data_IF_365448666544
#
_entry.id   IF_365448666544
#
_cell.length_a   1.000
_cell.length_b   1.000
_cell.length_c   1.000
_cell.angle_alpha   90.00
_cell.angle_beta   90.00
_cell.angle_gamma   90.00
#
_symmetry.space_group_name_H-M   'P 1'
#
loop_
_entity.id
_entity.type
_entity.pdbx_description
1 polymer ?
#
# COMPACT_ATOMS: atom_id res chain seq x y z
N UNK A 1 -31.68 -56.78 12.69
CA UNK A 1 -30.64 -58.05 13.21
C UNK A 1 -32.07 -59.06 13.90
N UNK A 2 -32.88 -58.34 14.40
CA UNK A 2 -33.91 -59.35 15.69
C UNK A 2 -34.51 -60.34 14.74
N UNK A 3 -34.69 -60.70 13.43
CA UNK A 3 -35.58 -61.34 12.76
C UNK A 3 -34.72 -62.71 13.27
N UNK A 4 -33.55 -62.63 12.31
CA UNK A 4 -32.74 -63.93 11.94
C UNK A 4 -32.49 -64.62 13.37
N UNK A 5 -32.07 -63.77 14.48
CA UNK A 5 -31.29 -64.21 16.26
C UNK A 5 -32.73 -64.67 16.57
N UNK A 6 -34.11 -64.09 16.13
CA UNK A 6 -35.45 -64.96 16.73
C UNK A 6 -35.73 -66.22 16.29
N UNK A 7 -35.29 -66.58 14.71
CA UNK A 7 -35.56 -67.81 13.93
C UNK A 7 -34.32 -68.79 14.48
N UNK A 8 -33.47 -68.31 14.98
CA UNK A 8 -32.51 -69.44 15.05
C UNK A 8 -32.72 -69.97 17.04
N UNK A 9 -33.60 -68.99 17.69
CA UNK A 9 -33.80 -69.39 18.98
C UNK A 9 -34.96 -69.78 18.95
N UNK A 10 -35.84 -69.64 17.91
CA UNK A 10 -37.21 -70.67 17.59
C UNK A 10 -35.95 -72.34 17.19
N UNK A 11 -35.59 -72.38 16.35
CA UNK A 11 -34.51 -73.85 16.17
C UNK A 11 -34.18 -74.39 17.10
N UNK A 12 -33.76 -73.27 17.68
CA UNK A 12 -32.68 -74.10 19.32
C UNK A 12 -33.80 -74.30 20.27
N UNK A 13 -34.94 -73.74 20.65
CA UNK A 13 -36.02 -74.42 21.56
C UNK A 13 -36.46 -75.44 21.26
N UNK A 14 -36.76 -75.80 19.43
CA UNK A 14 -37.41 -77.07 18.75
C UNK A 14 -36.22 -78.42 19.08
N UNK A 15 -35.05 -77.63 19.04
CA UNK A 15 -33.86 -78.86 19.40
C UNK A 15 -33.62 -79.48 20.74
N UNK A 16 -34.15 -78.37 21.97
CA UNK A 16 -33.98 -78.77 23.31
C UNK A 16 -35.59 -79.31 23.56
N UNK A 17 -36.44 -79.32 22.94
CA UNK A 17 -38.03 -80.39 23.12
C UNK A 17 -38.13 -80.73 21.50
N UNK A 18 -37.61 -81.91 21.70
CA UNK A 18 -37.69 -83.30 20.85
C UNK A 18 -39.11 -83.68 21.15
N UNK A 19 -40.39 -82.72 20.22
CA UNK A 19 -41.87 -83.85 20.14
C UNK A 19 -41.38 -84.06 18.24
N UNK A 20 -41.49 -84.97 18.45
CA UNK A 20 -41.22 -86.25 17.20
C UNK A 20 -42.12 -85.86 16.16
N UNK A 21 -42.41 -85.06 16.28
CA UNK A 21 -43.20 -84.03 14.92
C UNK A 21 -43.41 -83.14 14.36
N UNK A 22 -42.34 -82.16 14.71
CA UNK A 22 -41.45 -81.05 14.83
C UNK A 22 -40.49 -80.38 13.80
N UNK A 23 -40.33 -81.96 13.25
CA UNK A 23 -38.96 -81.58 12.08
C UNK A 23 -39.47 -80.16 10.89
N UNK A 24 -40.64 -80.42 10.42
CA UNK A 24 -41.06 -79.50 9.43
C UNK A 24 -40.60 -78.22 9.46
N UNK A 25 -40.78 -77.55 10.56
CA UNK A 25 -40.42 -76.18 11.67
C UNK A 25 -38.76 -75.36 11.15
N UNK A 26 -37.69 -76.41 11.48
CA UNK A 26 -36.79 -76.52 11.47
C UNK A 26 -36.18 -76.19 9.48
N UNK A 27 -36.55 -77.08 9.00
CA UNK A 27 -36.74 -77.34 7.44
C UNK A 27 -37.19 -76.16 6.73
N UNK A 28 -38.53 -75.69 7.49
CA UNK A 28 -39.20 -74.55 6.38
C UNK A 28 -38.36 -72.94 7.31
N UNK A 29 -37.96 -73.08 8.43
CA UNK A 29 -36.89 -71.87 8.51
C UNK A 29 -36.11 -71.92 7.91
N UNK A 30 -35.26 -73.06 7.67
CA UNK A 30 -34.19 -72.86 6.83
C UNK A 30 -34.35 -72.03 5.55
N UNK A 31 -35.02 -73.14 4.53
CA UNK A 31 -35.59 -72.65 3.23
C UNK A 31 -36.55 -71.19 3.53
N UNK A 32 -36.82 -70.51 4.92
CA UNK A 32 -37.51 -69.67 4.47
C UNK A 32 -36.64 -68.38 4.70
N UNK A 33 -35.36 -68.60 5.49
CA UNK A 33 -34.61 -67.33 5.12
C UNK A 33 -33.71 -67.12 4.05
N UNK A 34 -33.68 -68.04 3.31
CA UNK A 34 -33.29 -67.96 1.62
C UNK A 34 -34.31 -67.36 1.21
N UNK A 35 -35.45 -67.58 0.91
CA UNK A 35 -36.34 -67.08 0.39
C UNK A 35 -37.27 -65.32 0.92
N UNK A 36 -36.37 -65.32 1.78
CA UNK A 36 -36.91 -63.97 2.61
C UNK A 36 -36.30 -63.18 1.98
N UNK A 37 -34.52 -63.60 2.00
CA UNK A 37 -33.88 -62.76 1.34
C UNK A 37 -34.03 -62.64 -0.19
N UNK A 38 -34.30 -63.38 -0.76
CA UNK A 38 -34.02 -63.20 -2.29
C UNK A 38 -35.36 -62.39 -2.68
N UNK A 39 -36.59 -62.86 -1.91
CA UNK A 39 -38.27 -62.33 -2.60
C UNK A 39 -39.10 -61.59 -1.55
N UNK A 40 -38.23 -61.12 -0.46
CA UNK A 40 -38.73 -60.32 0.78
C UNK A 40 -40.31 -61.16 0.47
N UNK A 41 -41.56 -59.83 1.33
CA UNK A 41 -42.74 -59.95 1.30
C UNK A 41 -43.12 -61.35 0.69
N UNK A 42 -42.85 -61.17 -0.71
CA UNK A 42 -43.29 -62.89 -1.89
C UNK A 42 -42.66 -63.97 -0.84
N UNK A 43 -41.32 -63.78 -0.36
CA UNK A 43 -40.90 -64.60 -0.30
C UNK A 43 -41.40 -65.40 1.47
N UNK A 44 -41.58 -64.28 2.04
CA UNK A 44 -42.19 -64.76 3.43
C UNK A 44 -43.62 -65.14 3.13
N UNK A 45 -44.26 -64.63 2.72
CA UNK A 45 -45.96 -65.01 2.45
C UNK A 45 -45.97 -66.34 2.37
N UNK A 46 -44.93 -67.28 0.90
CA UNK A 46 -44.61 -68.17 0.15
C UNK A 46 -44.31 -68.82 1.16
N UNK A 47 -43.40 -68.74 2.17
CA UNK A 47 -42.80 -69.41 3.17
C UNK A 47 -43.89 -70.11 4.60
N UNK A 48 -44.65 -68.86 4.64
CA UNK A 48 -45.69 -68.71 5.32
C UNK A 48 -47.18 -69.56 4.86
N UNK A 49 -47.26 -70.29 3.52
CA UNK A 49 -48.28 -70.38 2.94
C UNK A 49 -47.15 -72.21 2.78
N UNK A 50 -46.46 -72.39 2.48
CA UNK A 50 -45.07 -73.73 2.77
C UNK A 50 -45.51 -74.05 4.29
N UNK A 51 -45.49 -73.58 5.10
CA UNK A 51 -45.43 -74.05 6.83
C UNK A 51 -46.81 -74.12 7.02
N UNK A 52 -48.01 -73.67 6.33
CA UNK A 52 -49.40 -73.76 6.76
C UNK A 52 -49.64 -74.91 5.95
N UNK A 53 -49.53 -75.23 4.70
CA UNK A 53 -49.76 -76.57 3.97
C UNK A 53 -49.05 -77.72 4.42
N UNK A 54 -47.80 -77.57 5.22
CA UNK A 54 -46.68 -78.77 6.11
C UNK A 54 -47.48 -78.80 7.17
N UNK A 55 -47.78 -78.06 7.77
CA UNK A 55 -48.88 -77.93 9.23
C UNK A 55 -49.84 -78.88 9.03
N UNK A 56 -51.31 -78.59 7.57
CA UNK A 56 -52.31 -79.29 7.11
C UNK A 56 -51.70 -80.99 7.28
N UNK A 57 -50.91 -81.12 6.72
CA UNK A 57 -50.79 -82.35 5.82
C UNK A 57 -50.48 -82.95 7.29
N UNK A 58 -49.34 -82.62 8.47
CA UNK A 58 -49.11 -83.44 9.91
C UNK A 58 -50.07 -83.38 11.00
N UNK A 59 -50.99 -82.62 10.75
CA UNK A 59 -52.26 -82.25 11.63
C UNK A 59 -52.89 -83.27 12.16
N UNK A 60 -53.08 -84.29 11.20
CA UNK A 60 -53.45 -85.97 11.83
C UNK A 60 -53.11 -86.92 12.72
N UNK A 61 -51.26 -86.41 12.51
CA UNK A 61 -50.24 -87.23 13.40
C UNK A 61 -50.14 -86.64 14.73
N UNK A 62 -50.66 -84.98 15.08
CA UNK A 62 -49.87 -84.87 16.01
C UNK A 62 -50.96 -84.94 17.60
N UNK A 63 -50.63 -84.95 18.36
CA UNK A 63 -51.41 -85.67 19.72
C UNK A 63 -52.06 -84.19 19.98
N UNK A 64 -53.24 -83.96 20.68
CA UNK A 64 -54.36 -82.54 20.43
C UNK A 64 -53.53 -81.56 21.81
N UNK A 65 -53.04 -81.99 22.66
CA UNK A 65 -52.37 -81.67 23.70
C UNK A 65 -51.06 -81.03 23.23
N UNK A 66 -50.19 -81.25 22.43
CA UNK A 66 -48.75 -80.79 21.31
C UNK A 66 -49.57 -79.33 19.99
N UNK A 67 -50.56 -79.34 19.72
CA UNK A 67 -51.43 -78.74 19.08
C UNK A 67 -51.00 -77.04 18.94
N UNK A 68 -51.65 -76.79 20.57
CA UNK A 68 -50.96 -75.35 20.79
C UNK A 68 -49.90 -74.96 20.76
N UNK A 69 -48.98 -75.64 21.25
CA UNK A 69 -47.93 -75.39 21.20
C UNK A 69 -47.30 -75.47 19.72
N UNK A 70 -47.35 -76.30 19.11
CA UNK A 70 -47.06 -75.95 17.56
C UNK A 70 -47.67 -74.84 16.77
N UNK A 71 -48.90 -74.65 17.20
CA UNK A 71 -49.38 -73.41 16.65
C UNK A 71 -48.82 -72.45 17.15
N UNK A 72 -48.17 -71.93 18.20
CA UNK A 72 -47.34 -71.03 18.93
C UNK A 72 -46.16 -70.94 18.25
N UNK A 73 -45.27 -72.09 18.31
CA UNK A 73 -43.94 -71.77 17.51
C UNK A 73 -44.08 -71.55 15.91
N UNK A 74 -45.55 -71.74 15.53
CA UNK A 74 -45.30 -71.43 14.21
C UNK A 74 -45.70 -70.05 13.84
N UNK A 75 -46.48 -69.26 14.69
CA UNK A 75 -46.97 -67.91 14.62
C UNK A 75 -45.58 -67.45 15.25
N UNK A 76 -44.51 -67.45 15.85
CA UNK A 76 -43.72 -67.06 16.66
C UNK A 76 -42.70 -66.99 15.27
N UNK A 77 -42.84 -68.04 14.34
CA UNK A 77 -41.51 -68.10 13.70
C UNK A 77 -41.80 -67.28 12.12
N UNK A 78 -43.47 -67.25 11.88
CA UNK A 78 -44.01 -65.94 10.85
C UNK A 78 -43.77 -64.97 11.18
N UNK A 79 -43.81 -64.42 12.96
CA UNK A 79 -43.81 -63.31 12.95
C UNK A 79 -42.20 -62.82 12.92
N UNK A 80 -41.21 -63.82 13.33
CA UNK A 80 -40.25 -63.72 13.08
C UNK A 80 -39.67 -63.08 11.77
N UNK A 81 -40.30 -63.84 10.54
CA UNK A 81 -40.01 -63.97 9.22
C UNK A 81 -40.79 -62.19 8.56
N UNK A 82 -42.10 -61.75 9.39
CA UNK A 82 -42.63 -60.40 9.30
C UNK A 82 -40.99 -59.63 9.45
N UNK A 83 -40.55 -59.58 10.75
CA UNK A 83 -39.52 -59.03 11.33
C UNK A 83 -38.34 -58.60 10.46
N UNK A 84 -38.36 -59.85 9.75
CA UNK A 84 -36.96 -60.01 9.21
C UNK A 84 -37.03 -59.72 8.21
N UNK A 85 -38.50 -59.23 7.38
CA UNK A 85 -38.31 -58.40 5.64
C UNK A 85 -38.39 -57.04 6.08
N UNK A 86 -39.16 -56.75 7.14
CA UNK A 86 -39.22 -55.23 7.56
C UNK A 86 -38.02 -54.47 7.60
N UNK A 87 -37.05 -55.41 8.44
CA UNK A 87 -35.62 -55.19 8.72
C UNK A 87 -34.73 -54.82 7.43
N UNK A 88 -34.71 -55.51 6.60
CA UNK A 88 -33.98 -55.47 5.37
C UNK A 88 -34.43 -54.73 3.92
N UNK A 89 -36.23 -54.09 4.35
CA UNK A 89 -36.90 -52.49 3.74
C UNK A 89 -35.81 -51.66 4.25
N UNK A 90 -35.72 -51.46 5.66
CA UNK A 90 -35.43 -50.42 6.15
C UNK A 90 -34.00 -50.26 6.02
N UNK A 91 -33.32 -51.28 5.80
CA UNK A 91 -31.52 -51.67 5.82
C UNK A 91 -31.46 -50.89 4.54
N UNK A 92 -32.19 -51.43 3.47
CA UNK A 92 -32.14 -50.76 2.18
C UNK A 92 -32.23 -49.64 2.04
N UNK A 93 -33.41 -49.15 2.60
CA UNK A 93 -33.52 -47.53 2.58
C UNK A 93 -32.38 -46.60 3.09
N UNK A 94 -31.91 -47.10 4.50
CA UNK A 94 -30.95 -46.45 5.04
C UNK A 94 -29.80 -46.23 4.26
N UNK A 95 -29.54 -47.48 3.33
CA UNK A 95 -27.94 -47.77 2.81
C UNK A 95 -28.67 -46.64 1.34
N UNK A 96 -29.68 -46.83 1.09
CA UNK A 96 -29.88 -45.80 -0.78
C UNK A 96 -29.66 -44.24 -0.11
N UNK A 97 -29.91 -44.03 1.30
CA UNK A 97 -30.01 -42.64 2.02
C UNK A 97 -28.69 -42.44 1.74
N UNK A 98 -28.14 -43.43 2.45
CA UNK A 98 -26.44 -43.14 2.88
C UNK A 98 -25.63 -42.75 1.36
N UNK A 99 -25.95 -43.42 0.87
CA UNK A 99 -25.68 -43.89 -0.60
C UNK A 99 -25.52 -42.46 -1.48
N UNK A 100 -26.96 -42.35 -1.09
CA UNK A 100 -27.43 -40.28 -2.20
C UNK A 100 -26.42 -39.17 -1.28
N UNK A 101 -26.41 -39.52 0.03
CA UNK A 101 -25.61 -38.50 0.86
C UNK A 101 -24.60 -38.60 0.47
N UNK A 102 -23.58 -39.59 0.51
CA UNK A 102 -22.30 -39.40 0.64
C UNK A 102 -21.64 -39.16 -1.49
N UNK A 103 -22.58 -39.22 -2.19
CA UNK A 103 -22.31 -38.80 -3.63
C UNK A 103 -22.60 -37.33 -3.40
N UNK A 104 -23.48 -36.97 -2.67
CA UNK A 104 -23.89 -35.26 -3.04
C UNK A 104 -22.56 -34.54 -1.79
N UNK A 105 -22.11 -35.14 -0.83
CA UNK A 105 -21.34 -34.59 -0.17
C UNK A 105 -20.06 -34.85 -0.74
N UNK A 106 -20.11 -35.71 -1.67
CA UNK A 106 -18.66 -35.57 -2.82
C UNK A 106 -18.52 -34.88 -3.44
N UNK A 107 -19.61 -34.39 -4.33
CA UNK A 107 -19.79 -33.55 -4.94
C UNK A 107 -19.70 -32.11 -4.97
N UNK A 108 -19.91 -31.61 -3.53
CA UNK A 108 -19.84 -30.97 -2.98
C UNK A 108 -18.16 -30.37 -2.18
N UNK A 109 -17.63 -31.62 -2.14
CA UNK A 109 -16.38 -31.45 -1.76
C UNK A 109 -15.33 -31.26 -2.93
N UNK A 110 -15.82 -31.80 -4.43
CA UNK A 110 -14.81 -31.84 -5.42
C UNK A 110 -15.18 -30.18 -6.01
N UNK A 111 -16.68 -29.79 -5.90
CA UNK A 111 -16.70 -28.00 -5.97
C UNK A 111 -15.98 -27.30 -4.92
N UNK A 112 -15.40 -27.96 -4.00
CA UNK A 112 -15.02 -27.24 -2.94
C UNK A 112 -13.36 -26.95 -3.23
N UNK A 113 -12.88 -28.07 -3.93
CA UNK A 113 -11.68 -28.42 -4.08
C UNK A 113 -11.36 -27.69 -5.90
N UNK A 114 -12.18 -27.49 -6.50
CA UNK A 114 -11.98 -26.78 -7.53
C UNK A 114 -11.74 -24.95 -7.34
N UNK A 115 -13.01 -24.58 -6.39
CA UNK A 115 -12.77 -22.81 -5.88
C UNK A 115 -11.67 -22.61 -5.11
N UNK A 116 -11.18 -23.89 -4.19
CA UNK A 116 -9.96 -23.60 -3.87
C UNK A 116 -8.62 -23.38 -4.66
N UNK A 117 -8.57 -24.38 -5.68
CA UNK A 117 -7.79 -24.69 -6.83
C UNK A 117 -7.72 -22.89 -7.27
N UNK A 118 -8.88 -22.59 -7.56
CA UNK A 118 -9.63 -21.40 -8.49
C UNK A 118 -8.83 -19.90 -7.65
N UNK A 119 -9.18 -19.91 -6.08
CA UNK A 119 -8.50 -19.28 -5.37
C UNK A 119 -7.08 -19.26 -5.45
N UNK A 120 -6.47 -20.54 -5.50
CA UNK A 120 -4.90 -20.36 -5.29
C UNK A 120 -4.50 -19.90 -7.04
N UNK A 121 -4.60 -20.17 -8.03
CA UNK A 121 -4.60 -19.88 -9.26
C UNK A 121 -4.62 -17.87 -9.02
N UNK A 122 -5.38 -17.19 -8.52
CA UNK A 122 -5.90 -15.81 -8.41
C UNK A 122 -4.69 -15.37 -7.64
N UNK A 123 -4.79 -16.12 -5.93
CA UNK A 123 -3.41 -15.64 -5.53
C UNK A 123 -2.23 -15.74 -6.10
N UNK A 124 -1.70 -16.48 -6.64
CA UNK A 124 -0.66 -16.66 -7.52
C UNK A 124 -0.29 -15.57 -8.57
N UNK A 125 -1.93 -15.05 -9.29
CA UNK A 125 -2.00 -14.24 -10.39
C UNK A 125 -1.53 -12.37 -9.61
N UNK A 126 -2.06 -12.64 -8.57
CA UNK A 126 -2.17 -11.29 -7.96
C UNK A 126 -0.89 -10.86 -7.28
N UNK A 127 -0.25 -12.25 -6.77
CA UNK A 127 1.58 -12.32 -6.24
C UNK A 127 2.32 -11.87 -6.97
N UNK A 128 2.32 -12.60 -8.30
CA UNK A 128 3.02 -12.14 -9.11
C UNK A 128 2.84 -10.47 -10.34
N UNK A 129 1.44 -10.35 -9.85
CA UNK A 129 1.14 -8.42 -9.95
C UNK A 129 2.01 -7.46 -8.78
N UNK A 130 2.13 -8.17 -7.81
CA UNK A 130 2.59 -7.69 -6.92
C UNK A 130 3.99 -7.60 -7.01
N UNK A 131 4.88 -8.38 -6.91
CA UNK A 131 6.33 -8.29 -7.27
C UNK A 131 6.44 -8.30 -8.81
N UNK A 132 5.84 -7.43 -9.48
CA UNK A 132 5.65 -6.64 -10.68
C UNK A 132 5.79 -5.34 -10.50
N UNK A 133 5.00 -5.05 -9.50
CA UNK A 133 4.82 -3.40 -9.19
C UNK A 133 5.87 -3.47 -8.56
N UNK A 134 6.18 -4.19 -7.06
CA UNK A 134 7.01 -3.64 -6.88
C UNK A 134 8.42 -3.73 -7.31
N UNK A 135 9.07 -4.25 -8.46
CA UNK A 135 10.31 -4.17 -9.05
C UNK A 135 10.25 -2.84 -9.81
N UNK A 136 8.94 -2.44 -10.41
CA UNK A 136 8.67 -1.04 -11.07
C UNK A 136 8.96 0.11 -10.16
N UNK A 137 8.61 0.17 -8.97
CA UNK A 137 8.82 1.20 -7.79
C UNK A 137 10.12 0.88 -7.00
N UNK A 138 10.97 0.00 -7.23
CA UNK A 138 12.32 -0.30 -6.76
C UNK A 138 13.07 0.26 -8.07
N UNK A 139 12.70 -0.02 -9.43
CA UNK A 139 13.43 0.65 -10.74
C UNK A 139 13.23 2.38 -10.36
N UNK A 140 11.90 2.68 -10.50
CA UNK A 140 12.00 4.02 -9.91
C UNK A 140 12.59 5.05 -8.54
N UNK A 141 12.64 4.31 -7.84
CA UNK A 141 13.40 4.52 -6.54
C UNK A 141 15.32 4.91 -7.04
N UNK A 142 15.31 3.51 -7.50
CA UNK A 142 17.20 3.76 -8.02
C UNK A 142 17.19 5.31 -9.12
N UNK A 143 16.18 5.07 -10.31
CA UNK A 143 16.60 6.13 -10.82
C UNK A 143 15.91 7.58 -10.84
N UNK A 144 15.50 7.54 -9.90
CA UNK A 144 15.07 9.09 -8.60
C UNK A 144 16.34 9.21 -7.68
N UNK A 145 17.15 8.13 -7.17
CA UNK A 145 18.21 8.43 -6.29
C UNK A 145 19.57 8.84 -7.34
N UNK A 146 19.48 8.17 -8.79
CA UNK A 146 20.78 8.71 -9.48
C UNK A 146 20.26 10.23 -9.87
N UNK A 147 19.23 10.49 -10.33
CA UNK A 147 19.19 12.23 -10.40
C UNK A 147 18.95 13.10 -9.65
N UNK A 148 18.56 12.67 -8.30
CA UNK A 148 19.19 13.31 -6.64
C UNK A 148 20.25 13.52 -6.59
N UNK A 149 21.37 12.60 -6.67
CA UNK A 149 22.91 12.34 -7.08
C UNK A 149 23.66 13.66 -8.27
N UNK A 150 22.53 13.50 -9.62
CA UNK A 150 23.07 14.36 -10.48
C UNK A 150 22.82 15.77 -9.95
N UNK A 151 21.66 16.11 -9.89
CA UNK A 151 21.68 17.29 -9.05
C UNK A 151 22.32 18.10 -7.66
N UNK A 152 22.06 16.92 -6.83
CA UNK A 152 23.31 17.60 -6.39
C UNK A 152 24.66 17.81 -6.76
N UNK A 153 25.43 16.91 -7.38
CA UNK A 153 26.79 17.56 -8.05
C UNK A 153 26.53 18.89 -8.87
N UNK A 154 25.26 19.02 -9.81
CA UNK A 154 25.22 20.73 -10.14
C UNK A 154 25.01 21.34 -9.51
N UNK A 155 24.51 21.35 -8.23
CA UNK A 155 24.59 22.36 -7.29
C UNK A 155 25.72 22.77 -6.62
N UNK A 156 26.61 21.93 -5.91
CA UNK A 156 27.66 21.79 -5.94
C UNK A 156 28.70 22.28 -6.77
N UNK A 157 28.04 22.28 -8.00
CA UNK A 157 29.28 23.08 -9.36
C UNK A 157 28.60 24.56 -9.17
N UNK A 158 27.54 24.63 -9.37
CA UNK A 158 27.21 26.11 -9.48
C UNK A 158 27.18 26.61 -8.04
N UNK A 159 27.21 26.56 -6.61
CA UNK A 159 28.18 27.01 -5.61
C UNK A 159 29.40 27.29 -5.49
N UNK A 160 30.47 26.61 -5.85
CA UNK A 160 31.47 26.98 -6.59
C UNK A 160 31.68 27.56 -7.62
N UNK A 161 30.98 28.11 -8.44
CA UNK A 161 30.71 28.97 -8.90
C UNK A 161 30.58 30.62 -8.80
N UNK A 162 29.40 30.42 -8.39
CA UNK A 162 28.84 31.62 -7.16
C UNK A 162 30.40 32.46 -5.87
N UNK A 163 31.00 31.39 -5.82
CA UNK A 163 31.86 31.37 -5.00
C UNK A 163 33.04 32.28 -5.79
N UNK A 164 33.38 31.83 -7.05
CA UNK A 164 34.48 32.47 -7.16
C UNK A 164 34.06 33.73 -8.35
N UNK A 165 32.60 33.97 -8.73
CA UNK A 165 32.21 35.05 -8.90
C UNK A 165 32.37 36.32 -7.55
N UNK A 166 31.72 35.28 -6.35
CA UNK A 166 31.88 36.65 -5.32
C UNK A 166 33.09 37.22 -4.75
N UNK A 167 33.97 36.50 -4.83
CA UNK A 167 35.78 36.55 -4.47
C UNK A 167 36.10 37.77 -5.56
N UNK A 168 35.43 37.42 -7.50
CA UNK A 168 36.13 38.00 -8.35
C UNK A 168 35.21 39.33 -7.97
N UNK A 169 34.14 39.69 -7.79
CA UNK A 169 33.38 40.89 -7.40
C UNK A 169 33.88 41.33 -6.24
N UNK A 170 34.25 40.61 -5.52
CA UNK A 170 34.76 41.55 -4.10
C UNK A 170 36.42 42.10 -4.09
N UNK A 171 37.22 41.38 -5.36
CA UNK A 171 38.83 41.93 -6.07
C UNK A 171 38.47 42.81 -6.44
N UNK A 172 37.11 43.16 -7.76
CA UNK A 172 36.90 44.39 -8.66
C UNK A 172 36.79 45.38 -7.60
N UNK A 173 36.05 45.21 -6.31
CA UNK A 173 35.18 46.52 -5.66
C UNK A 173 36.49 46.80 -5.15
N UNK A 174 37.42 46.02 -4.37
CA UNK A 174 38.66 46.58 -3.74
C UNK A 174 39.82 47.28 -4.38
N UNK A 175 40.33 46.73 -5.88
CA UNK A 175 40.56 47.38 -6.60
C UNK A 175 40.16 49.42 -7.01
N UNK A 176 39.03 48.98 -7.44
CA UNK A 176 38.13 50.20 -7.67
C UNK A 176 38.00 51.17 -6.80
N UNK A 177 38.15 50.48 -5.28
CA UNK A 177 37.87 51.88 -3.65
C UNK A 177 39.24 51.99 -3.78
N UNK A 178 40.27 51.23 -4.73
CA UNK A 178 42.13 51.51 -4.46
C UNK A 178 42.56 52.90 -5.47
N UNK A 179 41.35 52.47 -6.84
CA UNK A 179 42.01 53.41 -7.93
C UNK A 179 41.08 55.15 -7.30
N UNK A 180 39.98 54.72 -6.82
CA UNK A 180 39.22 56.22 -6.42
C UNK A 180 39.67 57.14 -5.32
N UNK A 181 40.63 56.33 -4.32
CA UNK A 181 41.11 56.50 -2.82
C UNK A 181 42.84 57.53 -3.71
N UNK A 182 43.16 56.62 -5.20
CA UNK A 182 44.38 57.94 -5.62
C UNK A 182 43.79 58.99 -6.60
N UNK A 183 42.63 58.70 -7.08
CA UNK A 183 42.07 59.68 -7.87
C UNK A 183 41.47 61.18 -6.64
N UNK A 184 41.20 60.89 -5.23
CA UNK A 184 40.78 61.52 -4.37
C UNK A 184 42.23 62.06 -4.23
N UNK A 185 43.23 61.04 -3.65
CA UNK A 185 44.20 62.35 -3.61
C UNK A 185 44.99 63.15 -4.43
N UNK A 186 45.29 62.72 -5.58
CA UNK A 186 45.41 62.81 -6.76
C UNK A 186 44.90 64.80 -7.04
N UNK A 187 43.35 64.78 -6.73
CA UNK A 187 42.51 66.05 -6.64
C UNK A 187 43.31 66.76 -5.44
N UNK A 188 43.34 66.20 -3.82
CA UNK A 188 44.45 67.46 -3.14
C UNK A 188 45.20 67.56 -3.41
N UNK A 189 46.22 66.90 -4.33
CA UNK A 189 47.23 67.81 -4.99
C UNK A 189 47.14 68.65 -5.79
N UNK A 190 46.13 68.69 -6.34
CA UNK A 190 45.55 69.61 -7.22
C UNK A 190 44.73 71.03 -7.07
N UNK A 191 44.38 70.50 -5.47
CA UNK A 191 43.57 71.90 -4.74
C UNK A 191 44.81 72.19 -4.11
N UNK A 192 46.01 71.76 -3.66
CA UNK A 192 46.78 72.29 -2.82
C UNK A 192 47.72 73.48 -3.94
N UNK A 193 48.18 72.56 -4.96
CA UNK A 193 48.93 73.59 -5.77
C UNK A 193 48.34 74.49 -6.50
N UNK A 194 47.09 74.55 -6.82
CA UNK A 194 45.68 75.65 -7.00
C UNK A 194 45.98 76.93 -5.42
N UNK A 195 46.10 76.69 -4.67
CA UNK A 195 46.20 77.22 -3.40
C UNK A 195 47.36 77.87 -3.75
N UNK A 196 48.34 77.47 -3.78
CA UNK A 196 50.01 77.74 -3.46
C UNK A 196 50.18 78.55 -5.01
N UNK A 197 49.34 78.62 -6.06
CA UNK A 197 49.04 79.69 -7.42
C UNK A 197 48.60 80.72 -7.14
N UNK A 198 47.38 80.79 -6.20
CA UNK A 198 46.82 81.97 -5.52
C UNK A 198 47.38 82.74 -4.85
N UNK A 199 48.25 82.24 -4.01
CA UNK A 199 49.39 82.52 -3.00
C UNK A 199 50.64 83.34 -3.98
N UNK A 200 51.25 83.08 -4.91
CA UNK A 200 51.91 83.30 -5.54
C UNK A 200 51.30 84.67 -6.57
N UNK A 201 49.96 84.19 -6.80
CA UNK A 201 49.17 85.37 -7.41
C UNK A 201 49.03 86.72 -7.01
N UNK A 202 49.28 86.53 -5.35
CA UNK A 202 48.88 87.66 -4.25
C UNK A 202 50.06 88.18 -4.28
N UNK A 203 51.52 87.67 -4.07
CA UNK A 203 52.77 88.01 -3.93
C UNK A 203 52.95 89.07 -5.32
N UNK A 204 53.09 88.61 -6.33
CA UNK A 204 52.65 89.30 -7.44
C UNK A 204 52.15 90.53 -7.82
N UNK A 205 50.90 90.34 -7.18
CA UNK A 205 49.99 91.70 -7.02
C UNK A 205 50.77 92.64 -6.16
N UNK A 206 51.31 92.30 -4.59
CA UNK A 206 51.82 92.94 -3.85
C UNK A 206 53.36 93.33 -3.97
N UNK A 207 54.40 93.02 -5.47
CA UNK A 207 55.12 93.12 -5.65
C UNK A 207 54.92 94.31 -7.05
N UNK A 208 53.83 94.19 -7.31
CA UNK A 208 53.67 95.15 -8.51
C UNK A 208 53.58 96.57 -7.92
N UNK A 209 53.81 96.69 -6.37
CA UNK A 209 53.77 97.81 -5.85
C UNK A 209 55.41 98.50 -5.68
N UNK A 210 56.22 97.32 -6.10
CA UNK A 210 57.62 98.17 -6.12
C UNK A 210 59.32 97.22 -6.72
N UNK A 211 59.31 98.16 -7.76
CA UNK A 211 61.06 98.12 -7.96
C UNK A 211 61.16 97.06 -9.19
N UNK A 212 59.94 97.17 -11.18
CA UNK A 212 61.52 97.13 -11.86
C UNK A 212 62.68 96.38 -12.15
N UNK A 213 63.26 95.63 -11.86
CA UNK A 213 64.37 95.00 -11.78
C UNK A 213 64.45 94.04 -12.07
N UNK A 214 63.40 93.05 -12.11
CA UNK A 214 63.98 91.60 -11.95
C UNK A 214 62.79 90.67 -13.15
N UNK A 215 62.01 91.69 -14.26
CA UNK A 215 61.49 91.61 -14.97
C UNK A 215 61.40 90.43 -16.18
N UNK A 216 62.86 90.21 -16.92
CA UNK A 216 63.24 89.25 -17.70
C UNK A 216 63.60 88.06 -17.10
N UNK A 217 63.80 87.93 -15.90
CA UNK A 217 64.14 86.43 -15.82
C UNK A 217 62.75 85.29 -14.93
N UNK A 218 62.02 86.31 -14.68
CA UNK A 218 60.73 85.79 -14.45
C UNK A 218 59.52 85.74 -15.53
N UNK A 219 60.09 86.85 -16.86
CA UNK A 219 59.14 86.30 -17.84
C UNK A 219 59.75 85.12 -18.88
N UNK A 220 60.61 84.74 -18.40
CA UNK A 220 61.79 83.44 -18.99
C UNK A 220 61.27 81.99 -18.36
N UNK A 221 61.08 82.46 -16.59
CA UNK A 221 60.37 81.38 -15.86
C UNK A 221 59.04 80.97 -16.09
N UNK A 222 58.20 82.22 -16.34
CA UNK A 222 56.84 82.28 -16.87
C UNK A 222 56.45 81.65 -18.16
N UNK A 223 57.48 81.86 -19.13
CA UNK A 223 57.43 80.91 -20.27
C UNK A 223 57.79 79.01 -20.20
N UNK A 224 58.51 79.47 -19.33
CA UNK A 224 58.91 77.62 -18.99
C UNK A 224 58.11 76.84 -18.57
N UNK A 225 56.64 77.65 -17.54
CA UNK A 225 56.23 77.25 -17.04
C UNK A 225 54.68 76.88 -17.57
N UNK A 226 54.83 77.68 -17.99
CA UNK A 226 53.48 77.73 -19.38
C UNK A 226 53.47 76.98 -20.26
N UNK A 227 54.85 76.27 -20.53
CA UNK A 227 54.97 75.63 -21.53
C UNK A 227 54.61 74.18 -21.03
N UNK A 228 54.89 73.78 -19.40
CA UNK A 228 54.75 72.72 -18.55
C UNK A 228 53.98 72.65 -18.23
N UNK A 229 52.77 73.49 -18.58
CA UNK A 229 51.23 73.99 -17.94
C UNK A 229 50.59 73.20 -19.64
N UNK A 230 50.99 73.66 -20.35
CA UNK A 230 50.45 73.22 -21.83
C UNK A 230 50.96 71.67 -22.33
N UNK A 231 51.88 71.36 -21.63
CA UNK A 231 52.70 69.94 -21.85
C UNK A 231 51.75 69.03 -20.65
N UNK A 232 51.17 69.54 -20.10
CA UNK A 232 50.62 69.02 -18.85
C UNK A 232 49.13 68.66 -19.43
N UNK A 233 48.40 69.55 -19.72
CA UNK A 233 47.28 70.03 -20.42
C UNK A 233 47.20 69.09 -21.68
N UNK A 234 48.38 68.89 -23.04
CA UNK A 234 48.23 67.62 -23.45
C UNK A 234 48.29 66.46 -23.14
N UNK A 235 49.06 66.02 -22.00
CA UNK A 235 48.84 64.88 -21.61
C UNK A 235 47.48 64.52 -21.06
N UNK A 236 47.34 65.64 -20.49
CA UNK A 236 45.32 65.59 -19.72
C UNK A 236 44.47 65.70 -20.50
N UNK A 237 44.26 66.05 -22.32
CA UNK A 237 44.01 65.75 -23.13
C UNK A 237 43.87 64.50 -23.98
N UNK A 238 45.35 64.30 -23.79
CA UNK A 238 45.75 62.51 -24.30
C UNK A 238 44.95 61.18 -23.25
N UNK A 239 45.08 61.84 -22.17
CA UNK A 239 44.46 60.72 -20.70
C UNK A 239 42.53 61.01 -20.90
N UNK A 240 42.54 62.01 -21.33
CA UNK A 240 40.54 62.10 -21.12
C UNK A 240 40.24 61.62 -22.70
N UNK A 241 41.17 61.48 -23.54
CA UNK A 241 40.69 60.92 -24.73
C UNK A 241 41.29 59.76 -24.53
N UNK A 242 42.00 59.06 -23.14
CA UNK A 242 42.19 57.57 -23.65
C UNK A 242 40.89 56.79 -22.67
N UNK A 243 40.23 57.71 -21.84
CA UNK A 243 39.11 57.72 -20.85
C UNK A 243 37.92 57.63 -21.57
N UNK A 244 38.17 58.63 -22.42
CA UNK A 244 36.84 59.07 -23.42
C UNK A 244 36.81 58.72 -24.69
N UNK A 245 37.72 58.24 -25.41
CA UNK A 245 38.10 57.32 -27.17
C UNK A 245 38.85 56.07 -26.56
N UNK A 246 38.81 55.56 -25.56
CA UNK A 246 39.03 54.18 -25.57
C UNK A 246 37.62 53.90 -26.41
N UNK A 247 37.18 53.25 -27.39
CA UNK A 247 36.44 52.23 -28.22
C UNK A 247 35.40 51.92 -27.68
N UNK A 248 35.76 51.02 -26.48
CA UNK A 248 35.04 50.96 -24.99
C UNK A 248 34.54 51.59 -24.30
N UNK A 249 34.40 53.14 -23.91
CA UNK A 249 34.08 53.47 -23.00
C UNK A 249 32.58 54.43 -24.01
N UNK A 250 32.77 54.57 -25.42
CA UNK A 250 31.85 55.25 -26.30
C UNK A 250 31.00 54.06 -26.60
N UNK A 251 31.49 52.96 -26.80
CA UNK A 251 30.48 51.69 -27.08
C UNK A 251 29.65 51.39 -25.67
N UNK A 252 30.51 51.17 -24.52
CA UNK A 252 29.59 51.43 -23.52
C UNK A 252 28.06 52.35 -23.03
N UNK A 253 28.70 53.37 -22.75
CA UNK A 253 28.40 54.62 -23.03
C UNK A 253 26.94 54.69 -23.93
N UNK A 254 27.47 54.27 -25.20
CA UNK A 254 25.70 54.29 -26.06
C UNK A 254 25.26 52.99 -26.17
N UNK A 255 25.91 51.73 -25.37
CA UNK A 255 25.48 50.96 -25.31
C UNK A 255 24.02 50.94 -23.61
N UNK A 256 24.58 51.82 -22.89
CA UNK A 256 23.92 52.19 -21.94
C UNK A 256 22.43 53.18 -22.12
N UNK A 257 22.97 53.84 -23.12
CA UNK A 257 21.79 54.93 -23.31
C UNK A 257 21.02 54.21 -24.47
N UNK A 258 21.25 53.26 -25.19
CA UNK A 258 20.76 52.57 -26.04
C UNK A 258 19.48 51.43 -25.02
N UNK A 259 20.77 50.92 -23.68
CA UNK A 259 19.77 50.20 -22.78
C UNK A 259 18.43 51.08 -22.25
N UNK A 260 18.71 52.01 -21.71
CA UNK A 260 18.33 53.05 -20.89
C UNK A 260 16.97 53.66 -22.11
N UNK A 261 17.38 53.98 -23.43
CA UNK A 261 15.93 54.00 -24.21
C UNK A 261 15.05 52.96 -24.44
N UNK A 262 16.11 51.87 -24.47
CA UNK A 262 14.91 50.22 -24.45
C UNK A 262 14.06 49.82 -22.86
N UNK A 263 14.40 50.64 -22.25
CA UNK A 263 13.93 50.37 -21.25
C UNK A 263 12.94 51.38 -21.01
N UNK A 264 12.87 52.44 -21.02
CA UNK A 264 12.22 53.69 -21.01
C UNK A 264 10.96 53.83 -22.32
N UNK A 265 11.45 53.14 -23.32
CA UNK A 265 10.05 52.71 -24.96
C UNK A 265 9.57 51.02 -24.58
N UNK A 266 9.80 50.39 -23.27
CA UNK A 266 9.14 49.11 -23.18
C UNK A 266 7.90 48.78 -22.05
N UNK A 267 7.28 50.10 -21.80
CA UNK A 267 6.45 49.71 -20.82
C UNK A 267 5.33 49.22 -21.76
N UNK A 268 4.38 48.03 -21.55
CA UNK A 268 3.98 46.89 -22.37
C UNK A 268 2.56 48.24 -22.45
N UNK A 269 2.05 48.50 -23.87
CA UNK A 269 0.82 48.97 -23.47
C UNK A 269 0.61 47.48 -25.24
N UNK A 270 -0.34 46.17 -24.26
CA UNK A 270 -1.00 45.55 -25.37
C UNK A 270 -0.08 44.74 -26.69
N UNK A 271 -0.65 43.84 -27.29
CA UNK A 271 0.23 42.97 -27.81
C UNK A 271 -0.26 42.94 -29.62
N UNK A 272 0.76 43.12 -30.34
CA UNK A 272 0.84 43.64 -31.91
C UNK A 272 1.94 42.71 -32.61
N UNK A 273 2.15 41.68 -33.15
CA UNK A 273 2.60 41.27 -34.08
C UNK A 273 2.96 42.14 -34.97
N UNK A 274 3.83 42.58 -36.03
CA UNK A 274 4.38 41.71 -36.79
C UNK A 274 6.42 41.44 -36.65
N UNK A 275 6.87 40.52 -37.20
CA UNK A 275 7.29 40.29 -38.22
C UNK A 275 8.75 41.29 -38.71
N UNK A 276 10.09 40.57 -38.79
CA UNK A 276 10.91 41.48 -39.37
C UNK A 276 12.02 41.16 -38.84
N UNK A 277 13.11 40.34 -39.55
CA UNK A 277 14.62 40.20 -39.30
C UNK A 277 15.22 41.44 -39.35
N UNK A 278 16.02 41.56 -37.91
CA UNK A 278 17.41 41.87 -37.45
C UNK A 278 17.94 41.88 -36.15
N UNK A 279 19.55 41.44 -36.53
CA UNK A 279 20.22 40.52 -35.55
C UNK A 279 20.47 41.19 -34.47
N UNK A 280 19.23 41.15 -33.38
CA UNK A 280 19.23 40.91 -32.18
C UNK A 280 20.75 40.37 -31.56
N UNK A 281 21.57 41.14 -30.37
CA UNK A 281 22.67 40.86 -30.20
C UNK A 281 22.77 39.69 -29.27
N UNK A 282 23.81 38.49 -30.03
CA UNK A 282 23.86 37.09 -29.67
C UNK A 282 23.44 36.67 -28.33
N UNK A 283 23.61 37.41 -27.21
CA UNK A 283 23.69 37.81 -25.88
C UNK A 283 21.48 38.62 -25.42
N UNK A 284 21.21 39.10 -26.24
CA UNK A 284 19.93 39.07 -26.00
C UNK A 284 18.63 38.17 -26.33
N UNK A 285 19.13 37.49 -27.42
CA UNK A 285 18.50 36.06 -27.22
C UNK A 285 18.98 35.34 -26.64
N UNK A 286 20.23 35.33 -26.09
CA UNK A 286 20.40 34.11 -25.10
C UNK A 286 19.38 34.31 -23.71
N UNK A 287 19.52 35.88 -23.34
CA UNK A 287 18.99 36.18 -22.28
C UNK A 287 17.29 35.72 -22.42
N UNK A 288 16.99 36.48 -23.38
CA UNK A 288 15.66 35.71 -24.34
C UNK A 288 15.06 34.42 -23.65
N UNK A 289 15.94 34.01 -24.77
CA UNK A 289 16.37 32.38 -24.34
C UNK A 289 16.09 31.28 -23.14
N UNK A 290 16.91 31.87 -21.68
CA UNK A 290 17.04 31.41 -20.72
C UNK A 290 15.80 32.12 -19.97
N UNK A 291 14.84 33.39 -20.54
CA UNK A 291 13.95 33.62 -19.50
C UNK A 291 12.57 32.91 -19.45
N UNK A 292 13.14 32.76 -21.47
CA UNK A 292 11.73 31.49 -21.56
C UNK A 292 11.77 30.27 -21.46
N UNK A 293 13.10 30.26 -21.12
CA UNK A 293 13.21 28.43 -20.16
C UNK A 293 12.34 28.45 -18.60
N UNK A 294 12.81 29.56 -18.37
CA UNK A 294 13.06 29.80 -16.98
C UNK A 294 11.06 30.50 -16.87
N UNK A 295 10.90 30.51 -17.69
CA UNK A 295 9.27 30.40 -17.71
C UNK A 295 8.74 29.30 -17.86
N UNK A 296 9.34 28.88 -18.67
CA UNK A 296 8.84 27.17 -19.21
C UNK A 296 8.83 26.21 -17.84
N UNK A 297 9.68 26.84 -17.24
CA UNK A 297 9.86 25.66 -15.78
C UNK A 297 9.04 26.26 -15.04
N UNK A 298 8.80 27.65 -14.58
CA UNK A 298 7.83 28.03 -13.70
C UNK A 298 6.72 27.64 -14.16
N UNK A 299 6.04 27.25 -15.11
CA UNK A 299 4.76 26.86 -16.17
C UNK A 299 4.87 25.38 -15.31
N UNK A 300 5.95 24.61 -15.92
CA UNK A 300 5.32 23.22 -15.44
C UNK A 300 5.30 22.87 -13.99
N UNK A 301 6.59 23.68 -13.17
CA UNK A 301 6.55 23.50 -11.67
C UNK A 301 4.93 24.13 -11.36
N UNK A 302 4.12 24.73 -12.01
CA UNK A 302 2.90 25.19 -11.01
C UNK A 302 2.17 23.55 -11.74
N UNK A 303 2.12 23.60 -12.86
CA UNK A 303 1.27 22.47 -12.79
C UNK A 303 1.73 21.31 -12.37
N UNK A 304 2.50 20.95 -12.39
CA UNK A 304 3.43 19.54 -11.04
C UNK A 304 2.81 19.90 -9.92
N UNK A 305 2.53 21.25 -9.17
CA UNK A 305 1.88 21.45 -8.32
C UNK A 305 0.91 21.96 -7.45
N UNK A 306 0.18 22.19 -8.44
CA UNK A 306 -0.88 21.87 -9.08
C UNK A 306 -1.90 20.37 -9.05
N UNK A 307 -1.08 19.61 -10.00
CA UNK A 307 -1.52 18.17 -9.99
C UNK A 307 -1.23 17.33 -8.60
N UNK A 308 -0.06 17.89 -7.93
CA UNK A 308 0.61 17.77 -6.42
C UNK A 308 -0.84 17.85 -5.23
N UNK A 309 -1.38 19.19 -5.02
CA UNK A 309 -2.05 19.58 -4.54
C UNK A 309 -3.33 18.46 -4.42
N UNK A 310 -3.67 18.14 -5.81
CA UNK A 310 -4.93 17.76 -6.23
C UNK A 310 -5.09 16.61 -5.39
N UNK A 311 -3.94 15.16 -5.91
CA UNK A 311 -3.34 14.05 -5.64
C UNK A 311 -3.28 14.12 -3.98
N UNK A 312 -3.06 15.40 -3.15
CA UNK A 312 -3.01 15.35 -1.85
C UNK A 312 -4.12 15.62 -1.08
N UNK A 313 -5.25 16.28 -1.86
CA UNK A 313 -6.53 16.26 -1.47
C UNK A 313 -7.52 14.59 -2.05
N UNK A 314 -7.03 14.25 -2.94
CA UNK A 314 -7.38 13.18 -2.99
C UNK A 314 -7.14 11.87 -2.02
N UNK A 315 -5.85 11.96 -1.78
CA UNK A 315 -5.55 10.89 -1.01
C UNK A 315 -5.67 11.32 0.31
N UNK A 316 -5.90 12.67 1.00
CA UNK A 316 -6.80 12.82 2.67
C UNK A 316 -7.97 12.92 2.11
N UNK A 317 -8.81 12.92 1.14
CA UNK A 317 -10.40 12.33 1.62
C UNK A 317 -10.33 10.63 1.20
N UNK A 318 -9.69 10.23 0.96
CA UNK A 318 -9.76 8.14 1.05
C UNK A 318 -9.22 7.97 2.21
N UNK A 319 -8.14 8.44 3.05
CA UNK A 319 -7.50 8.52 3.97
C UNK A 319 -8.65 8.96 5.64
N UNK A 320 -9.71 9.89 5.13
CA UNK A 320 -10.24 9.93 6.09
C UNK A 320 -11.90 8.99 6.21
N UNK A 321 -11.65 8.93 4.64
CA UNK A 321 -13.07 7.50 4.49
C UNK A 321 -12.34 6.51 5.25
N UNK A 322 -11.27 5.76 5.40
CA UNK A 322 -10.47 4.59 5.56
C UNK A 322 -10.52 4.70 7.37
N UNK A 323 -9.93 6.37 7.63
CA UNK A 323 -10.28 6.54 9.48
C UNK A 323 -12.25 6.32 10.01
N UNK A 324 -12.90 6.74 9.07
CA UNK A 324 -14.29 6.76 9.56
C UNK A 324 -14.71 5.01 9.56
N UNK A 325 -14.46 4.42 8.46
CA UNK A 325 -14.20 2.94 8.52
C UNK A 325 -13.94 2.13 9.67
N UNK A 326 -12.52 2.42 10.19
CA UNK A 326 -12.46 2.18 10.87
C UNK A 326 -12.60 2.43 12.13
N UNK A 327 -13.26 3.65 12.20
CA UNK A 327 -14.07 4.07 13.91
C UNK A 327 -15.48 2.94 13.87
N UNK A 328 -15.84 3.00 12.79
CA UNK A 328 -17.41 2.06 12.96
C UNK A 328 -16.92 0.77 12.66
N UNK A 329 -16.07 0.05 12.61
CA UNK A 329 -15.73 -1.30 12.60
C UNK A 329 -14.96 -1.24 14.00
N UNK A 330 -14.25 -0.74 14.97
CA UNK A 330 -14.67 -0.58 16.44
C UNK A 330 -15.32 -0.22 16.90
N UNK A 331 -16.06 0.38 17.20
CA UNK A 331 -17.61 0.56 17.50
C UNK A 331 -18.76 -0.36 17.47
N UNK A 332 -18.62 -1.11 16.44
CA UNK A 332 -19.71 -2.37 15.91
C UNK A 332 -19.02 -3.61 16.05
N UNK A 333 -19.08 -4.24 17.70
CA UNK A 333 -18.77 -5.63 17.71
C UNK A 333 -19.11 -6.83 16.11
N UNK A 334 -18.26 -7.14 16.04
CA UNK A 334 -18.76 -7.80 14.86
C UNK A 334 -19.97 -8.89 15.06
N UNK A 335 -20.53 -9.33 14.07
CA UNK A 335 -21.79 -10.54 14.56
C UNK A 335 -21.18 -11.64 15.45
N UNK A 336 -20.13 -11.99 14.45
CA UNK A 336 -19.49 -13.49 14.97
C UNK A 336 -18.40 -13.38 16.97
N UNK A 337 -18.41 -11.58 16.72
CA UNK A 337 -18.06 -11.41 18.13
C UNK A 337 -18.85 -11.28 19.45
N UNK A 338 -20.14 -10.91 19.19
CA UNK A 338 -21.30 -11.24 20.24
C UNK A 338 -21.91 -13.01 20.03
N UNK A 339 -21.78 -13.74 18.90
CA UNK A 339 -22.10 -14.58 18.95
C UNK A 339 -20.85 -15.66 19.78
N UNK A 340 -19.75 -14.85 19.93
CA UNK A 340 -18.25 -15.86 20.32
C UNK A 340 -18.86 -15.52 21.98
N UNK A 341 -18.79 -14.09 22.42
CA UNK A 341 -19.54 -13.99 23.77
C UNK A 341 -20.42 -14.53 24.18
N UNK A 342 -21.74 -14.91 23.60
CA UNK A 342 -22.86 -15.79 23.97
C UNK A 342 -21.79 -17.09 24.39
N UNK A 343 -21.65 -17.54 23.40
CA UNK A 343 -21.43 -18.84 23.70
C UNK A 343 -20.25 -19.27 24.62
N UNK A 344 -19.19 -18.13 25.13
CA UNK A 344 -18.26 -18.21 25.96
C UNK A 344 -19.35 -18.17 27.36
N UNK A 345 -20.23 -17.42 27.49
CA UNK A 345 -20.89 -17.48 28.94
C UNK A 345 -21.42 -18.69 29.27
N UNK A 346 -22.07 -19.65 27.68
CA UNK A 346 -22.84 -20.70 27.92
C UNK A 346 -21.95 -21.87 28.62
N UNK A 347 -20.54 -21.95 27.84
CA UNK A 347 -19.40 -22.41 28.43
C UNK A 347 -19.09 -22.09 30.18
N UNK A 348 -19.08 -20.75 30.38
CA UNK A 348 -18.94 -20.40 32.00
C UNK A 348 -20.15 -20.82 32.71
N UNK A 349 -21.69 -21.14 32.23
CA UNK A 349 -22.38 -21.24 33.11
C UNK A 349 -22.11 -23.08 32.79
N UNK A 350 -21.79 -23.36 31.96
CA UNK A 350 -21.86 -25.04 32.30
C UNK A 350 -20.81 -25.34 32.88
N UNK A 351 -20.01 -25.26 32.91
CA UNK A 351 -18.29 -25.21 33.86
C UNK A 351 -18.57 -24.78 35.32
N UNK A 352 -19.85 -23.58 35.90
CA UNK A 352 -19.95 -23.38 36.74
C UNK A 352 -21.03 -24.74 37.55
N UNK A 353 -21.83 -25.22 36.56
CA UNK A 353 -22.42 -26.52 37.12
C UNK A 353 -21.59 -27.48 37.31
N UNK A 354 -21.10 -28.03 36.29
CA UNK A 354 -20.35 -29.29 36.56
C UNK A 354 -18.96 -28.81 38.03
N UNK A 355 -19.15 -27.96 38.38
CA UNK A 355 -18.16 -27.65 39.52
C UNK A 355 -18.76 -27.76 41.00
N UNK A 356 -20.54 -27.27 40.66
CA UNK A 356 -21.43 -27.30 41.80
C UNK A 356 -21.61 -28.96 41.98
N UNK A 357 -21.44 -29.41 40.91
CA UNK A 357 -21.90 -31.18 40.80
C UNK A 357 -20.65 -31.80 41.57
N UNK A 358 -19.40 -31.49 40.94
CA UNK A 358 -18.12 -32.02 41.49
C UNK A 358 -18.00 -31.62 42.99
N UNK A 359 -19.01 -30.33 43.90
CA UNK A 359 -18.73 -30.09 45.35
C UNK A 359 -19.31 -30.82 46.09
N UNK A 360 -20.83 -30.93 45.42
CA UNK A 360 -21.49 -31.91 45.87
C UNK A 360 -21.54 -33.34 46.00
N UNK A 361 -20.89 -34.20 45.14
CA UNK A 361 -20.01 -35.39 44.94
C UNK A 361 -18.92 -35.71 45.82
N UNK A 362 -17.98 -34.41 45.70
CA UNK A 362 -16.96 -34.32 47.11
C UNK A 362 -17.44 -34.64 48.22
N UNK A 363 -18.65 -33.76 48.81
CA UNK A 363 -19.72 -33.81 50.24
C UNK A 363 -20.08 -35.13 50.54
N UNK A 364 -20.62 -35.96 49.78
CA UNK A 364 -21.01 -37.12 49.31
C UNK A 364 -20.27 -38.04 49.93
N UNK A 365 -19.12 -38.11 48.96
CA UNK A 365 -18.14 -38.80 49.19
C UNK A 365 -17.23 -38.94 50.88
N UNK A 366 -17.28 -37.55 51.73
CA UNK A 366 -16.37 -37.21 52.68
C UNK A 366 -17.90 -37.68 53.66
N UNK A 367 -19.06 -38.22 53.53
CA UNK A 367 -20.05 -37.89 54.38
C UNK A 367 -20.15 -39.42 54.77
N UNK A 368 -19.95 -40.28 53.50
CA UNK A 368 -20.13 -42.04 53.34
C UNK A 368 -18.59 -41.94 54.22
N UNK A 369 -17.27 -41.62 53.89
CA UNK A 369 -15.97 -42.01 54.07
C UNK A 369 -16.53 -41.78 56.03
N UNK A 370 -17.23 -40.71 56.71
CA UNK A 370 -16.43 -40.41 57.65
C UNK A 370 -18.19 -41.64 57.93
N UNK A 371 -19.08 -41.74 57.51
CA UNK A 371 -20.08 -43.17 58.29
C UNK A 371 -19.74 -44.49 58.40
N UNK A 372 -18.73 -44.85 57.21
CA UNK A 372 -17.86 -46.23 57.09
C UNK A 372 -16.67 -46.25 58.65
N UNK A 373 -16.23 -44.91 58.59
CA UNK A 373 -15.16 -44.84 60.16
C UNK A 373 -15.97 -45.22 61.47
N UNK A 374 -17.02 -44.56 61.11
CA UNK A 374 -17.79 -44.44 62.59
C UNK A 374 -18.58 -46.16 63.14
N UNK A 375 -18.46 -47.20 61.48
CA UNK A 375 -18.76 -48.08 61.78
C UNK A 375 -18.12 -49.19 62.11
N UNK A 376 -16.46 -49.28 62.04
CA UNK A 376 -15.75 -49.71 62.89
C UNK A 376 -15.95 -49.22 64.38
#
# INVERSE_FOLDING_TARGET
MLGPIIIAFTIFVNAVTPSSTSFYLPFSAMIGIGACWRWRWSGALGTAAFMFMMFLITYSGIHVEERLWQLGMASATLMAFAITVLSFEESDATTYAIETESKSRLDSLLSLDEKLKDTQEQWCSDREESEETKGRLEDDITTRQEQKQTLNKTIEALNAEVKDLTKNNVAFHSEALKNLRKYAQEHENLLDAKKDIAELQRMCDDTKGSKAEDSSVIEETLRNKDQEIEDLKKKIDEKENDVVGGEDFKEVYSEFHSIQNKMQNKMPSGPKKPGGDDAAPADARKMQGMYKQLREQFEEKTKVLDKTRIDLFDVEGRLEALTKEKALRDTEPTEYECELEEELKKVQEEAMQWREEAQELGTLVTTLSEDLANKE
#
